data_IF_991996195446
#
_entry.id   IF_991996195446
#
_cell.length_a   1.000
_cell.length_b   1.000
_cell.length_c   1.000
_cell.angle_alpha   90.00
_cell.angle_beta   90.00
_cell.angle_gamma   90.00
#
_symmetry.space_group_name_H-M   'P 1'
#
loop_
_entity.id
_entity.type
_entity.pdbx_description
1 polymer ?
#
# COMPACT_ATOMS: atom_id res chain seq x y z
N UNK A 1 13.14 -9.86 17.70
CA UNK A 1 14.52 -10.10 17.10
C UNK A 1 15.55 -10.20 18.03
N UNK A 2 16.30 -11.40 17.80
CA UNK A 2 17.35 -11.74 18.54
C UNK A 2 18.00 -10.96 19.49
N UNK A 3 18.29 -10.45 20.79
CA UNK A 3 19.26 -9.90 21.58
C UNK A 3 20.53 -10.20 21.42
N UNK A 4 21.71 -10.06 20.80
CA UNK A 4 22.99 -10.41 20.85
C UNK A 4 23.52 -11.08 19.54
N UNK A 5 24.26 -11.35 19.63
CA UNK A 5 24.90 -12.33 18.33
C UNK A 5 24.92 -13.96 19.03
N UNK A 6 24.25 -14.71 17.81
CA UNK A 6 24.12 -15.99 18.16
C UNK A 6 25.24 -16.77 17.54
N UNK A 7 25.95 -17.81 18.45
CA UNK A 7 27.35 -18.76 17.96
C UNK A 7 26.31 -19.75 16.96
N UNK A 8 27.03 -20.41 16.11
CA UNK A 8 25.93 -22.00 15.43
C UNK A 8 27.11 -22.15 14.23
N UNK A 9 26.20 -23.58 14.09
CA UNK A 9 27.48 -24.58 13.33
C UNK A 9 26.69 -24.65 12.16
N UNK A 10 27.33 -24.58 10.95
CA UNK A 10 26.31 -25.20 9.61
C UNK A 10 26.37 -26.49 9.47
N UNK A 11 25.09 -27.16 9.26
CA UNK A 11 24.93 -28.72 8.99
C UNK A 11 24.95 -29.35 7.85
N UNK A 12 25.47 -28.47 6.52
CA UNK A 12 25.44 -28.66 5.67
C UNK A 12 26.23 -27.26 4.53
N UNK A 13 26.81 -27.71 3.14
CA UNK A 13 27.07 -26.73 2.81
C UNK A 13 26.11 -26.34 2.45
N UNK A 14 25.69 -24.47 2.08
CA UNK A 14 24.77 -23.91 2.15
C UNK A 14 25.46 -22.48 1.33
N UNK A 15 24.52 -22.15 0.25
CA UNK A 15 25.07 -21.09 -0.71
C UNK A 15 24.40 -19.45 0.66
N UNK A 16 25.45 -18.53 0.87
CA UNK A 16 25.28 -17.23 1.26
C UNK A 16 24.86 -16.09 0.48
N UNK A 17 23.79 -15.45 0.58
CA UNK A 17 22.49 -14.87 -0.10
C UNK A 17 23.17 -13.73 -0.01
N UNK A 18 23.07 -12.72 -1.00
CA UNK A 18 22.74 -11.28 -0.44
C UNK A 18 21.25 -10.66 0.31
N UNK A 19 20.61 -11.34 0.31
CA UNK A 19 19.14 -11.38 0.80
C UNK A 19 18.56 -12.29 1.20
N UNK A 20 17.79 -12.16 2.28
CA UNK A 20 16.68 -13.86 3.09
C UNK A 20 15.54 -13.93 2.14
N UNK A 21 16.07 -14.40 0.47
CA UNK A 21 15.66 -15.60 -0.12
C UNK A 21 16.60 -16.09 -0.95
N UNK A 22 15.72 -16.91 -1.69
CA UNK A 22 16.27 -18.12 -2.87
C UNK A 22 16.44 -16.96 -3.79
N UNK A 23 15.78 -16.21 -4.70
CA UNK A 23 16.25 -15.47 -5.86
C UNK A 23 17.13 -14.37 -5.38
N UNK A 24 17.55 -14.22 -4.17
CA UNK A 24 18.93 -13.44 -4.28
C UNK A 24 20.00 -14.17 -4.87
N UNK A 25 21.05 -13.50 -5.38
CA UNK A 25 22.51 -14.15 -5.49
C UNK A 25 23.62 -14.46 -4.71
N UNK A 26 24.00 -15.73 -4.81
CA UNK A 26 24.77 -16.50 -3.81
C UNK A 26 25.53 -15.55 -4.07
N UNK A 27 26.95 -14.91 -2.61
CA UNK A 27 27.87 -14.23 -2.56
C UNK A 27 28.99 -15.07 -2.21
N UNK A 28 28.40 -16.52 -1.77
CA UNK A 28 29.78 -17.47 -1.51
C UNK A 28 28.76 -18.65 -1.00
N UNK A 29 29.69 -20.03 -0.49
CA UNK A 29 29.22 -21.40 0.02
C UNK A 29 29.51 -21.19 1.48
N UNK A 30 29.01 -21.06 2.69
CA UNK A 30 29.23 -21.83 3.96
C UNK A 30 29.68 -23.13 4.19
N UNK A 31 30.56 -23.71 4.02
CA UNK A 31 30.78 -24.89 4.12
C UNK A 31 30.30 -25.82 6.12
N UNK A 32 29.69 -26.86 5.59
CA UNK A 32 29.50 -27.35 6.44
C UNK A 32 30.25 -27.57 7.46
N UNK A 33 29.82 -28.05 9.13
CA UNK A 33 30.70 -28.04 10.19
C UNK A 33 31.33 -26.43 10.18
N UNK A 34 31.04 -25.36 9.67
CA UNK A 34 31.81 -24.12 9.61
C UNK A 34 31.26 -23.18 10.81
N UNK A 35 31.59 -22.61 11.58
CA UNK A 35 31.18 -22.05 12.57
C UNK A 35 30.69 -20.88 12.17
N UNK A 36 30.03 -19.58 12.70
CA UNK A 36 29.14 -18.78 12.47
C UNK A 36 28.58 -17.88 13.66
N UNK A 37 28.31 -16.52 13.02
CA UNK A 37 27.89 -15.47 14.37
C UNK A 37 26.76 -15.09 13.58
N UNK A 38 25.63 -15.25 14.06
CA UNK A 38 24.13 -14.70 13.22
C UNK A 38 24.00 -13.78 14.73
N UNK A 39 23.53 -12.76 13.56
CA UNK A 39 23.38 -11.49 13.74
C UNK A 39 21.86 -10.99 13.51
N UNK A 40 21.36 -11.54 12.61
CA UNK A 40 19.87 -11.02 12.54
C UNK A 40 19.25 -11.91 12.19
N UNK A 41 18.00 -12.58 12.82
CA UNK A 41 16.87 -13.42 11.97
C UNK A 41 15.83 -12.70 11.21
N UNK A 42 15.51 -12.81 9.98
CA UNK A 42 14.80 -12.43 8.85
C UNK A 42 13.46 -13.51 8.52
N UNK A 43 12.26 -13.30 9.23
CA UNK A 43 11.41 -13.75 8.77
C UNK A 43 11.22 -13.38 7.31
N UNK A 44 10.66 -13.90 6.03
CA UNK A 44 9.78 -13.26 5.08
C UNK A 44 8.54 -13.46 5.77
N UNK A 45 7.74 -12.44 6.07
CA UNK A 45 6.27 -12.19 5.97
C UNK A 45 5.61 -13.05 5.22
N UNK A 46 5.29 -14.55 4.85
CA UNK A 46 4.72 -14.87 4.09
C UNK A 46 3.03 -14.61 4.19
N UNK A 47 2.72 -13.65 4.22
CA UNK A 47 1.30 -12.88 4.63
C UNK A 47 0.50 -13.88 3.53
N UNK A 48 0.49 -14.47 2.16
CA UNK A 48 0.01 -14.89 1.47
C UNK A 48 0.62 -16.35 0.90
N UNK A 49 -0.28 -17.53 1.41
CA UNK A 49 -0.36 -18.90 1.67
C UNK A 49 -0.12 -19.66 0.27
N UNK A 50 1.32 -19.67 0.58
CA UNK A 50 1.98 -20.37 -0.32
C UNK A 50 2.65 -21.75 0.52
N UNK A 51 2.05 -22.86 0.94
CA UNK A 51 2.32 -24.17 1.89
C UNK A 51 3.99 -24.63 1.45
N UNK A 52 4.56 -24.06 0.73
CA UNK A 52 5.51 -25.11 -0.04
C UNK A 52 6.93 -24.82 0.27
N UNK A 53 7.28 -23.88 1.55
CA UNK A 53 8.70 -23.61 1.89
C UNK A 53 8.73 -23.77 3.40
N UNK A 54 9.43 -25.49 3.74
CA UNK A 54 9.93 -26.16 4.68
C UNK A 54 10.39 -24.98 5.81
N UNK A 55 10.75 -24.18 5.77
CA UNK A 55 11.60 -23.22 6.32
C UNK A 55 11.53 -21.90 6.09
N UNK A 56 11.00 -20.71 6.45
CA UNK A 56 10.78 -19.29 6.28
C UNK A 56 11.61 -18.59 6.72
N UNK A 57 12.57 -19.27 7.39
CA UNK A 57 13.72 -18.46 8.34
C UNK A 57 14.64 -18.38 7.91
N UNK A 58 15.84 -16.93 7.83
CA UNK A 58 16.77 -16.49 7.02
C UNK A 58 17.67 -16.09 8.52
N UNK A 59 18.73 -16.69 8.45
CA UNK A 59 19.59 -16.30 9.37
C UNK A 59 20.45 -15.46 8.69
N UNK A 60 20.99 -13.53 8.95
CA UNK A 60 22.11 -13.14 9.09
C UNK A 60 23.42 -13.41 8.80
N UNK A 61 24.37 -14.19 8.73
CA UNK A 61 25.42 -15.17 9.44
C UNK A 61 26.70 -14.04 8.56
N UNK A 62 27.69 -14.08 9.60
CA UNK A 62 28.81 -14.01 9.48
C UNK A 62 30.05 -14.78 9.77
N UNK A 63 30.87 -15.09 9.05
CA UNK A 63 32.29 -16.09 9.27
C UNK A 63 33.61 -15.88 8.37
N UNK A 64 34.22 -16.52 8.90
CA UNK A 64 36.10 -16.27 8.13
C UNK A 64 36.18 -17.43 7.40
N UNK A 65 36.83 -17.71 6.42
CA UNK A 65 36.94 -18.93 5.87
C UNK A 65 38.57 -18.43 4.86
N UNK A 66 39.18 -19.13 4.57
CA UNK A 66 40.48 -18.75 4.30
C UNK A 66 40.96 -17.28 4.61
N UNK A 67 40.74 -16.51 5.41
CA UNK A 67 41.20 -15.41 6.05
C UNK A 67 40.49 -14.36 5.70
N UNK A 68 39.07 -14.88 4.84
CA UNK A 68 38.29 -14.21 4.00
C UNK A 68 36.61 -13.66 4.65
N UNK A 69 36.35 -12.46 5.25
CA UNK A 69 35.38 -12.50 6.16
C UNK A 69 34.03 -12.82 5.16
N UNK A 70 33.20 -13.33 5.05
CA UNK A 70 31.60 -13.22 4.66
C UNK A 70 30.89 -13.11 5.58
N UNK A 71 29.77 -12.05 4.91
CA UNK A 71 28.78 -11.47 5.35
C UNK A 71 27.20 -11.98 4.44
N UNK A 72 26.28 -12.43 5.06
CA UNK A 72 24.89 -12.65 4.43
C UNK A 72 24.16 -13.47 5.26
N UNK A 73 23.04 -13.91 3.86
CA UNK A 73 21.87 -14.49 4.41
C UNK A 73 22.01 -16.31 3.98
N UNK A 74 21.83 -17.40 5.14
CA UNK A 74 21.21 -18.44 4.63
C UNK A 74 20.29 -18.78 5.30
N UNK A 75 19.71 -19.79 5.00
CA UNK A 75 18.09 -20.51 5.19
C UNK A 75 18.63 -21.37 6.58
N UNK A 76 17.96 -20.97 7.55
CA UNK A 76 17.93 -21.39 9.12
C UNK A 76 18.10 -22.88 8.89
N UNK A 77 17.54 -23.82 7.95
CA UNK A 77 17.42 -24.85 7.72
C UNK A 77 18.41 -25.77 8.03
N UNK A 78 19.95 -24.91 7.71
CA UNK A 78 21.27 -25.04 7.51
C UNK A 78 22.24 -24.68 8.81
N UNK A 79 21.83 -24.01 9.59
CA UNK A 79 22.38 -23.71 10.56
C UNK A 79 21.71 -23.95 11.89
N UNK A 80 22.46 -24.81 12.73
CA UNK A 80 22.43 -25.52 14.12
C UNK A 80 22.79 -23.95 15.16
N UNK A 81 21.91 -23.47 16.00
CA UNK A 81 22.26 -22.28 16.46
C UNK A 81 22.64 -22.83 18.04
N UNK A 82 23.60 -22.61 18.50
CA UNK A 82 24.39 -22.22 20.06
C UNK A 82 23.54 -21.45 20.52
N UNK A 83 22.44 -21.62 21.71
CA UNK A 83 22.34 -20.17 22.63
C UNK A 83 22.55 -19.90 23.81
N UNK A 84 23.23 -19.32 23.82
CA UNK A 84 23.47 -18.81 25.05
C UNK A 84 22.33 -17.82 26.10
N UNK A 85 21.72 -18.30 26.76
CA UNK A 85 20.56 -17.41 27.57
C UNK A 85 20.96 -17.35 29.11
N UNK A 86 20.67 -16.04 30.12
CA UNK A 86 20.65 -15.72 30.94
C UNK A 86 19.22 -15.83 31.45
N UNK A 87 18.58 -16.43 32.90
CA UNK A 87 17.06 -16.44 33.38
C UNK A 87 17.46 -15.97 34.78
N UNK A 88 16.60 -15.44 35.68
CA UNK A 88 16.36 -15.89 37.09
C UNK A 88 15.70 -17.24 37.43
N UNK A 89 15.90 -17.23 38.57
CA UNK A 89 15.49 -18.07 39.19
C UNK A 89 13.99 -17.76 39.04
N UNK A 90 12.59 -19.02 39.13
CA UNK A 90 11.42 -18.64 38.30
C UNK A 90 11.00 -18.01 36.90
N UNK A 91 12.65 -17.48 36.54
CA UNK A 91 12.12 -16.94 35.12
C UNK A 91 11.68 -17.76 34.04
N UNK A 92 11.14 -17.28 33.20
CA UNK A 92 10.55 -18.09 31.56
C UNK A 92 11.21 -17.57 30.98
N UNK A 93 11.90 -18.46 29.99
CA UNK A 93 12.01 -18.07 28.45
C UNK A 93 11.68 -18.78 27.27
N UNK A 94 11.19 -18.26 26.04
CA UNK A 94 10.80 -19.57 25.10
C UNK A 94 12.25 -19.23 24.46
N UNK A 95 12.92 -20.22 23.61
CA UNK A 95 13.84 -20.73 23.73
C UNK A 95 13.14 -20.57 21.68
N UNK A 96 13.82 -19.33 21.09
CA UNK A 96 13.74 -19.07 19.86
C UNK A 96 13.97 -20.47 19.11
N UNK A 97 12.99 -20.90 17.78
CA UNK A 97 12.46 -22.12 17.61
C UNK A 97 13.91 -22.19 16.59
N UNK A 98 15.04 -23.01 17.31
CA UNK A 98 16.44 -22.98 16.45
C UNK A 98 16.54 -23.69 15.19
N UNK A 99 15.80 -24.82 15.22
CA UNK A 99 15.50 -25.93 14.20
C UNK A 99 14.25 -25.07 13.84
N UNK A 100 14.34 -24.71 12.27
CA UNK A 100 13.51 -23.82 11.63
C UNK A 100 12.83 -25.06 10.55
N UNK A 101 12.27 -25.66 11.11
CA UNK A 101 11.47 -27.36 10.76
C UNK A 101 10.42 -27.34 10.69
N UNK A 102 9.47 -28.05 9.75
CA UNK A 102 7.63 -28.20 10.01
C UNK A 102 7.61 -29.70 11.25
N UNK A 103 8.55 -30.38 11.28
CA UNK A 103 8.83 -30.93 12.31
C UNK A 103 8.71 -31.03 13.61
N UNK A 104 8.00 -31.90 14.52
CA UNK A 104 8.11 -31.60 15.85
C UNK A 104 9.32 -31.47 16.41
N UNK A 105 9.74 -30.97 17.27
CA UNK A 105 11.05 -30.41 17.92
C UNK A 105 10.68 -30.65 19.22
N UNK A 106 11.04 -31.64 20.31
CA UNK A 106 11.39 -32.76 21.28
C UNK A 106 12.75 -31.73 22.24
N UNK A 107 12.33 -31.29 23.19
CA UNK A 107 13.65 -30.65 23.88
C UNK A 107 14.01 -31.82 25.30
N UNK A 108 14.85 -31.54 25.76
CA UNK A 108 15.78 -32.25 26.76
C UNK A 108 16.28 -31.02 27.63
N UNK A 109 16.07 -30.99 28.97
CA UNK A 109 16.78 -30.54 30.23
C UNK A 109 18.15 -31.57 30.23
N UNK A 110 19.48 -31.66 30.63
CA UNK A 110 20.28 -32.49 30.94
C UNK A 110 20.35 -32.34 32.58
N UNK A 111 19.98 -31.69 33.19
CA UNK A 111 19.56 -31.08 34.63
C UNK A 111 18.00 -30.16 34.84
N UNK A 112 17.43 -30.67 34.96
CA UNK A 112 15.82 -30.05 35.40
C UNK A 112 15.85 -29.27 36.68
N UNK A 113 16.54 -29.91 37.72
CA UNK A 113 16.56 -29.33 38.93
C UNK A 113 17.43 -27.57 38.93
N UNK A 114 18.04 -27.16 37.51
CA UNK A 114 18.41 -25.80 37.20
C UNK A 114 17.60 -25.39 36.48
N UNK A 115 17.41 -26.03 35.20
CA UNK A 115 15.92 -25.45 34.69
C UNK A 115 15.38 -26.63 33.93
N UNK A 116 13.76 -26.55 33.68
CA UNK A 116 12.87 -27.27 33.14
C UNK A 116 12.50 -26.54 31.65
N UNK A 117 12.09 -27.79 30.85
CA UNK A 117 11.70 -26.99 29.37
C UNK A 117 10.75 -27.78 28.71
N UNK A 118 9.65 -27.91 28.58
CA UNK A 118 8.36 -28.41 27.97
C UNK A 118 8.61 -28.32 26.40
N UNK A 119 7.70 -29.29 25.51
CA UNK A 119 7.75 -29.55 24.60
C UNK A 119 7.34 -28.66 23.34
N UNK A 120 6.88 -27.24 24.09
CA UNK A 120 6.99 -25.87 22.83
C UNK A 120 8.49 -25.18 23.38
N UNK A 121 8.98 -25.77 24.05
CA UNK A 121 10.39 -24.96 24.08
C UNK A 121 10.34 -23.71 25.32
N UNK A 122 9.32 -23.45 25.88
CA UNK A 122 9.55 -22.97 27.08
C UNK A 122 10.17 -23.65 28.43
N UNK A 123 11.33 -22.44 28.61
CA UNK A 123 12.45 -23.18 29.70
C UNK A 123 12.08 -22.23 31.40
N UNK A 124 11.84 -22.86 32.12
CA UNK A 124 11.87 -22.61 33.36
C UNK A 124 12.99 -22.64 34.45
N UNK A 125 13.56 -21.24 34.46
CA UNK A 125 14.50 -21.60 35.93
C UNK A 125 14.28 -22.20 36.95
N UNK A 126 14.41 -23.02 37.83
CA UNK A 126 14.52 -23.70 39.16
C UNK A 126 15.65 -23.43 40.03
N UNK A 127 16.51 -23.35 39.55
CA UNK A 127 17.83 -23.66 40.66
C UNK A 127 19.09 -22.40 40.02
N UNK A 128 20.22 -22.33 40.85
CA UNK A 128 21.09 -21.62 39.94
C UNK A 128 22.26 -22.24 39.72
N UNK A 129 22.31 -22.10 38.41
CA UNK A 129 22.91 -22.97 37.86
C UNK A 129 23.58 -22.52 36.34
N UNK A 130 24.28 -23.36 35.70
CA UNK A 130 24.42 -23.31 34.04
C UNK A 130 23.85 -24.84 33.79
N UNK A 131 23.36 -25.00 33.09
CA UNK A 131 22.28 -26.16 32.50
C UNK A 131 22.16 -26.15 30.83
N UNK A 132 22.49 -27.14 30.05
CA UNK A 132 22.13 -27.33 28.69
C UNK A 132 20.78 -27.78 28.44
N UNK A 133 20.08 -27.27 27.52
CA UNK A 133 18.93 -28.12 26.87
C UNK A 133 19.03 -28.55 25.35
N UNK A 134 18.67 -29.22 24.86
CA UNK A 134 18.73 -30.27 23.81
C UNK A 134 17.39 -29.97 23.23
N UNK A 135 17.58 -29.34 22.15
CA UNK A 135 16.47 -29.41 20.63
C UNK A 135 16.71 -30.60 19.57
N UNK A 136 16.06 -31.36 19.42
CA UNK A 136 15.93 -32.35 18.16
C UNK A 136 14.36 -32.60 17.49
N UNK A 137 15.03 -33.45 16.33
CA UNK A 137 14.03 -34.23 15.08
C UNK A 137 14.24 -34.98 15.12
N UNK A 138 12.95 -36.09 15.07
CA UNK A 138 13.35 -37.52 14.63
C UNK A 138 13.52 -37.32 13.48
N UNK A 139 13.93 -36.73 12.58
CA UNK A 139 15.50 -36.31 11.07
C UNK A 139 17.03 -36.39 11.26
N UNK A 140 16.78 -36.03 13.07
CA UNK A 140 18.34 -36.03 13.07
C UNK A 140 19.07 -34.46 13.32
N UNK A 141 18.08 -33.41 12.80
CA UNK A 141 18.21 -32.05 13.25
C UNK A 141 18.66 -32.16 14.59
N UNK A 142 19.31 -31.02 15.12
CA UNK A 142 19.74 -30.64 17.13
C UNK A 142 20.11 -29.55 17.22
N UNK A 143 19.37 -29.00 18.24
CA UNK A 143 20.04 -27.44 18.53
C UNK A 143 20.27 -27.99 20.25
N UNK A 144 21.37 -26.88 20.63
CA UNK A 144 21.98 -26.67 21.83
C UNK A 144 22.04 -25.18 22.26
N UNK A 145 21.30 -25.34 23.33
CA UNK A 145 21.16 -23.86 24.05
C UNK A 145 21.92 -24.62 25.82
N UNK A 146 22.92 -23.41 26.42
CA UNK A 146 22.91 -23.11 27.40
C UNK A 146 22.32 -22.22 28.19
N UNK A 147 21.58 -22.54 29.59
CA UNK A 147 20.83 -21.92 30.08
C UNK A 147 21.62 -21.38 31.25
N UNK A 148 21.58 -20.41 31.70
CA UNK A 148 22.31 -19.78 33.21
C UNK A 148 21.45 -19.16 33.61
N UNK A 149 20.70 -19.98 34.94
CA UNK A 149 19.82 -19.48 36.14
C UNK A 149 20.65 -18.71 37.36
N UNK A 150 20.14 -17.45 37.21
CA UNK A 150 20.87 -16.74 38.23
C UNK A 150 19.95 -16.81 39.55
N UNK A 151 20.50 -16.62 40.51
CA UNK A 151 19.89 -16.56 42.15
C UNK A 151 19.10 -15.21 41.90
N UNK A 152 19.35 -14.18 41.60
CA UNK A 152 18.57 -12.83 41.78
C UNK A 152 18.30 -12.81 39.81
N UNK A 153 17.31 -11.78 40.20
CA UNK A 153 16.71 -11.68 39.13
C UNK A 153 17.32 -10.01 38.69
N UNK A 154 17.64 -9.61 37.33
CA UNK A 154 18.12 -8.31 36.33
C UNK A 154 16.76 -8.15 36.21
N UNK A 155 16.57 -6.85 37.15
CA UNK A 155 15.42 -6.33 36.70
C UNK A 155 15.49 -4.78 35.35
N UNK A 156 14.28 -4.51 34.36
CA UNK A 156 14.26 -3.76 34.12
C UNK A 156 14.71 -2.45 34.58
N UNK A 157 15.31 -1.45 34.21
CA UNK A 157 15.70 -0.24 34.98
C UNK A 157 15.58 0.88 34.04
N UNK A 158 14.66 0.53 32.41
CA UNK A 158 14.09 0.75 31.49
C UNK A 158 13.64 1.06 30.24
N UNK A 159 12.59 1.65 29.72
CA UNK A 159 12.00 1.18 28.16
C UNK A 159 12.02 2.35 27.54
N UNK A 160 12.13 1.93 26.37
CA UNK A 160 12.22 3.01 25.27
C UNK A 160 11.11 2.71 24.28
N UNK A 161 11.22 3.47 23.18
CA UNK A 161 9.97 3.04 21.71
C UNK A 161 10.71 3.58 20.89
N UNK A 162 10.94 3.07 19.94
CA UNK A 162 11.58 3.57 18.17
C UNK A 162 10.70 4.74 17.81
N UNK A 163 9.49 4.82 18.72
CA UNK A 163 8.57 6.18 17.95
C UNK A 163 7.87 6.34 19.09
N UNK A 164 7.59 7.63 19.67
CA UNK A 164 6.76 8.52 20.58
C UNK A 164 5.75 8.77 19.98
N UNK A 165 5.21 9.11 18.70
CA UNK A 165 3.81 9.46 18.17
C UNK A 165 4.34 8.90 16.84
N UNK A 166 2.98 8.51 16.23
CA UNK A 166 2.28 8.03 15.26
C UNK A 166 1.34 8.09 14.63
N UNK A 167 1.73 9.27 13.33
CA UNK A 167 0.41 9.69 12.82
C UNK A 167 0.18 8.50 11.72
N UNK A 168 -1.31 7.88 11.65
CA UNK A 168 -1.67 6.81 10.77
C UNK A 168 -2.83 7.40 9.87
N UNK A 169 -3.06 6.74 9.08
CA UNK A 169 -4.06 6.82 8.05
C UNK A 169 -4.97 5.91 8.40
N UNK A 170 -6.36 6.10 8.68
CA UNK A 170 -7.14 4.90 8.78
C UNK A 170 -7.14 3.50 7.74
N UNK A 171 -7.03 2.60 8.34
CA UNK A 171 -7.07 1.25 8.01
C UNK A 171 -5.56 0.66 7.46
N UNK A 172 -4.36 1.61 7.91
CA UNK A 172 -2.97 0.95 7.99
C UNK A 172 -2.78 0.60 9.47
N UNK A 173 -1.32 0.23 9.59
CA UNK A 173 -0.63 -0.55 10.08
C UNK A 173 0.87 -0.23 10.33
N UNK A 174 1.28 0.45 11.68
CA UNK A 174 2.78 0.29 11.96
C UNK A 174 2.98 -0.54 13.15
N UNK A 175 4.62 -0.64 13.23
CA UNK A 175 5.60 -1.39 13.91
C UNK A 175 5.96 -0.77 14.96
N UNK A 176 5.69 -0.60 16.37
CA UNK A 176 6.24 -0.21 17.12
C UNK A 176 7.66 -1.42 17.66
N UNK A 177 8.29 -0.83 18.37
CA UNK A 177 9.80 -1.63 19.05
C UNK A 177 10.26 -0.70 20.32
N UNK A 178 9.73 -1.63 21.34
CA UNK A 178 10.11 -1.83 22.48
C UNK A 178 11.51 -2.25 22.70
N UNK A 179 12.62 -1.38 23.74
CA UNK A 179 13.92 -1.59 23.92
C UNK A 179 14.28 -1.40 25.67
N UNK A 180 14.17 -2.77 26.15
CA UNK A 180 14.50 -2.94 27.92
C UNK A 180 15.54 -2.64 27.99
N UNK A 181 15.86 -1.65 28.92
CA UNK A 181 17.18 -1.30 29.34
C UNK A 181 17.42 -2.29 31.03
N UNK A 182 18.50 -2.63 31.72
CA UNK A 182 19.64 -3.17 30.68
C UNK A 182 19.33 -4.26 29.51
N UNK A 183 20.00 -4.72 28.80
CA UNK A 183 20.05 -5.88 27.33
C UNK A 183 19.85 -6.97 27.72
N UNK A 184 20.50 -7.49 29.25
CA UNK A 184 20.42 -8.77 30.03
C UNK A 184 19.25 -8.72 31.06
N UNK A 185 18.36 -8.16 31.00
CA UNK A 185 17.22 -8.18 31.49
C UNK A 185 16.53 -9.72 31.57
N UNK A 186 16.40 -10.21 32.93
CA UNK A 186 16.05 -11.36 33.21
C UNK A 186 14.61 -11.20 32.51
N UNK A 187 14.05 -10.72 32.81
CA UNK A 187 12.00 -10.34 33.07
C UNK A 187 12.20 -9.00 31.48
N UNK A 188 12.52 -9.15 30.42
CA UNK A 188 12.46 -8.81 29.36
C UNK A 188 10.98 -8.44 28.70
N UNK A 189 10.03 -9.14 29.40
CA UNK A 189 8.56 -9.12 28.45
C UNK A 189 7.95 -7.99 28.45
N UNK A 190 7.67 -7.69 27.24
CA UNK A 190 6.33 -6.29 26.82
C UNK A 190 5.12 -6.58 26.89
N UNK A 191 4.54 -6.07 27.49
CA UNK A 191 2.87 -5.88 27.66
C UNK A 191 2.64 -4.52 26.67
N UNK A 192 1.70 -4.66 26.08
CA UNK A 192 1.42 -3.39 25.10
C UNK A 192 -0.20 -3.47 25.74
N UNK A 193 -0.88 -2.06 25.42
CA UNK A 193 -1.86 -1.62 25.73
C UNK A 193 -2.67 -0.66 24.90
N UNK A 194 -3.59 -0.24 24.01
CA UNK A 194 -4.34 0.85 23.91
C UNK A 194 -5.35 1.72 24.86
N UNK A 195 -5.16 2.77 24.79
CA UNK A 195 -6.24 3.64 25.41
C UNK A 195 -7.39 3.72 24.84
N UNK A 196 -7.48 3.63 23.64
CA UNK A 196 -8.64 3.30 23.18
C UNK A 196 -8.69 2.61 21.30
N UNK A 197 -9.22 1.29 21.87
CA UNK A 197 -9.27 -0.26 20.54
C UNK A 197 -9.79 0.22 19.91
N UNK A 198 -10.94 0.97 19.82
CA UNK A 198 -11.63 1.43 18.92
C UNK A 198 -11.21 2.62 17.69
N UNK A 199 -10.02 3.55 18.21
CA UNK A 199 -9.13 4.51 17.40
C UNK A 199 -7.84 3.19 16.80
N UNK A 200 -7.09 2.50 17.80
CA UNK A 200 -6.10 1.69 17.53
C UNK A 200 -6.02 0.82 18.05
N UNK A 201 -6.01 -0.25 17.53
CA UNK A 201 -5.25 -1.42 18.62
C UNK A 201 -4.11 -1.99 18.25
N UNK A 202 -3.56 -1.71 19.40
CA UNK A 202 -2.26 -2.91 19.63
C UNK A 202 -1.81 -4.40 19.44
N UNK A 203 -1.17 -4.89 18.71
CA UNK A 203 -0.98 -6.63 19.65
C UNK A 203 0.08 -6.70 20.43
N UNK A 204 0.11 -8.19 20.79
CA UNK A 204 1.42 -8.58 21.55
C UNK A 204 2.66 -8.16 20.83
N UNK A 205 3.36 -7.94 19.94
CA UNK A 205 4.24 -7.69 19.43
C UNK A 205 4.65 -6.37 18.92
N UNK A 206 3.48 -5.57 19.45
CA UNK A 206 3.88 -4.02 18.97
C UNK A 206 3.11 -3.82 17.97
N UNK A 207 2.64 -4.02 16.75
CA UNK A 207 1.94 -3.59 15.86
C UNK A 207 0.83 -3.18 16.60
N UNK A 208 0.45 -1.98 15.68
CA UNK A 208 -0.68 -0.46 15.77
C UNK A 208 -1.10 -0.55 14.41
N UNK A 209 -2.51 -1.02 14.78
CA UNK A 209 -3.27 -1.03 13.72
C UNK A 209 -4.54 -0.11 13.81
N UNK A 210 -4.91 1.12 12.92
CA UNK A 210 -5.37 2.18 13.34
C UNK A 210 -7.13 2.06 12.39
N UNK A 211 -7.84 2.07 13.70
CA UNK A 211 -9.30 1.58 13.44
C UNK A 211 -10.33 2.49 12.72
N UNK A 212 -10.13 3.39 13.53
CA UNK A 212 -11.27 4.99 13.51
C UNK A 212 -10.10 6.21 13.61
N UNK A 213 -11.09 7.28 12.94
CA UNK A 213 -10.22 8.34 13.47
C UNK A 213 -10.45 8.90 14.49
N UNK A 214 -9.05 9.96 15.11
CA UNK A 214 -9.45 10.10 16.44
C UNK A 214 -7.55 9.93 16.93
N UNK A 215 -7.51 10.15 18.09
CA UNK A 215 -6.77 10.11 19.01
C UNK A 215 -6.17 9.17 20.10
N UNK A 216 -5.40 8.40 20.46
CA UNK A 216 -4.79 7.40 21.30
C UNK A 216 -3.90 7.17 22.05
N UNK A 217 -3.30 6.62 23.07
CA UNK A 217 -1.92 6.48 23.47
C UNK A 217 -1.48 5.03 23.25
N UNK A 218 -0.42 4.67 23.08
CA UNK A 218 0.13 2.78 22.85
C UNK A 218 0.86 3.51 24.58
N UNK A 219 0.25 2.27 24.99
CA UNK A 219 1.67 2.38 26.58
C UNK A 219 2.09 0.60 26.08
N UNK A 220 3.77 0.88 26.23
CA UNK A 220 4.33 -0.55 26.15
C UNK A 220 4.86 -0.30 28.08
N UNK A 221 4.80 -1.62 28.61
CA UNK A 221 5.15 -1.86 30.07
C UNK A 221 5.49 -2.95 30.00
N UNK A 222 7.02 -2.72 30.83
CA UNK A 222 8.03 -4.18 31.11
C UNK A 222 7.20 -4.90 32.60
N UNK A 223 7.48 -6.36 32.83
CA UNK A 223 6.92 -6.78 34.07
C UNK A 223 7.45 -6.19 35.23
N UNK A 224 8.04 -5.73 35.69
CA UNK A 224 8.30 -4.92 36.60
C UNK A 224 7.57 -3.02 36.80
N UNK A 225 6.49 -3.09 35.71
CA UNK A 225 6.15 -2.07 35.68
C UNK A 225 6.17 -0.69 35.18
N UNK A 226 8.19 -0.58 33.71
CA UNK A 226 8.30 0.14 33.91
C UNK A 226 7.52 0.58 32.37
N UNK A 227 7.47 1.99 32.12
CA UNK A 227 6.40 2.35 31.14
C UNK A 227 6.67 3.45 29.94
N UNK A 228 6.38 3.85 29.03
CA UNK A 228 6.73 4.35 27.44
C UNK A 228 5.38 4.53 26.77
N UNK A 229 5.19 5.49 26.53
CA UNK A 229 4.04 5.79 25.84
C UNK A 229 4.48 6.18 24.41
N UNK A 230 3.59 5.65 23.44
CA UNK A 230 3.14 6.66 21.94
C UNK A 230 1.93 7.36 21.84
N UNK A 231 1.83 8.56 21.12
CA UNK A 231 0.77 9.15 20.75
C UNK A 231 0.58 8.58 19.50
N UNK A 232 -0.92 8.25 19.29
CA UNK A 232 -1.07 7.74 17.86
C UNK A 232 -2.62 8.88 17.34
N UNK A 233 -1.93 9.42 16.14
CA UNK A 233 -3.04 10.02 15.96
C UNK A 233 -3.61 9.22 14.45
N UNK A 234 -4.71 8.90 14.54
CA UNK A 234 -4.96 8.31 12.60
C UNK A 234 -6.37 9.57 12.46
N UNK A 235 -6.03 9.71 11.02
CA UNK A 235 -6.21 10.62 9.90
C UNK A 235 -7.39 9.82 8.78
N UNK A 236 -7.77 10.30 8.44
CA UNK A 236 -8.76 9.77 7.15
C UNK A 236 -7.88 9.38 6.00
N UNK A 237 -8.10 8.30 5.73
CA UNK A 237 -7.88 7.70 4.40
C UNK A 237 -7.05 8.66 3.20
N UNK A 238 -6.62 8.54 1.79
CA UNK A 238 -6.61 8.98 0.78
C UNK A 238 -7.58 8.93 -0.33
N UNK A 239 -8.48 9.46 -0.60
CA UNK A 239 -9.46 8.89 -1.41
C UNK A 239 -8.31 9.09 -3.15
N UNK A 240 -9.26 8.36 -3.67
CA UNK A 240 -8.82 8.72 -5.19
C UNK A 240 -9.46 8.99 -5.86
N UNK A 241 -9.71 10.31 -6.98
CA UNK A 241 -10.74 10.99 -7.83
C UNK A 241 -10.76 10.54 -8.70
N UNK A 242 -11.75 10.36 -9.87
CA UNK A 242 -11.57 10.49 -11.23
C UNK A 242 -12.51 11.27 -11.71
N UNK A 243 -12.14 12.44 -12.64
CA UNK A 243 -12.50 13.61 -12.94
C UNK A 243 -12.85 12.86 -14.68
N UNK A 244 -14.09 13.53 -15.51
CA UNK A 244 -14.65 12.94 -16.70
C UNK A 244 -15.67 14.27 -17.32
N UNK A 245 -15.18 14.48 -18.24
CA UNK A 245 -16.73 15.17 -19.03
C UNK A 245 -17.81 14.75 -18.99
N UNK A 246 -18.79 15.90 -18.67
CA UNK A 246 -20.04 15.65 -18.46
C UNK A 246 -20.98 16.48 -19.35
N UNK A 247 -20.59 17.22 -20.24
CA UNK A 247 -21.22 18.00 -21.31
C UNK A 247 -20.17 19.49 -21.71
N UNK A 248 -21.08 20.15 -21.74
CA UNK A 248 -20.06 21.49 -22.39
C UNK A 248 -19.66 22.14 -21.62
N UNK A 249 -20.03 22.24 -20.36
CA UNK A 249 -19.96 22.86 -19.45
C UNK A 249 -19.67 22.54 -17.80
N UNK A 250 -19.62 21.30 -17.51
CA UNK A 250 -19.72 20.49 -17.13
C UNK A 250 -18.49 18.85 -16.68
N UNK A 251 -18.26 18.97 -15.92
CA UNK A 251 -17.28 17.71 -15.33
C UNK A 251 -17.72 16.73 -14.04
N UNK A 252 -17.87 15.28 -14.77
CA UNK A 252 -18.30 14.66 -13.03
C UNK A 252 -17.30 14.02 -12.49
N UNK A 253 -17.06 14.28 -11.14
CA UNK A 253 -16.28 13.85 -10.59
C UNK A 253 -16.97 12.73 -9.71
N UNK A 254 -15.81 11.51 -9.76
CA UNK A 254 -16.40 10.39 -9.15
C UNK A 254 -14.96 9.62 -7.85
N UNK A 255 -15.40 8.88 -6.71
CA UNK A 255 -14.32 8.71 -5.93
C UNK A 255 -14.18 7.62 -5.15
N UNK A 256 -13.74 6.67 -4.60
CA UNK A 256 -13.39 5.63 -3.22
C UNK A 256 -14.41 6.39 -2.05
N UNK A 257 -15.46 5.71 -1.83
CA UNK A 257 -15.56 5.86 -0.45
C UNK A 257 -14.49 5.62 0.84
N UNK A 258 -14.38 6.42 1.29
CA UNK A 258 -13.43 6.06 2.78
C UNK A 258 -14.75 5.69 4.13
N UNK A 259 -13.81 4.68 4.60
CA UNK A 259 -14.22 4.69 5.87
C UNK A 259 -14.12 5.69 6.97
N UNK A 260 -14.84 5.54 7.80
CA UNK A 260 -14.82 7.01 8.73
C UNK A 260 -14.59 8.29 8.69
N UNK A 261 -15.51 8.87 7.91
CA UNK A 261 -15.42 10.38 7.42
C UNK A 261 -16.48 10.72 7.20
N UNK A 262 -16.80 12.21 7.93
CA UNK A 262 -17.83 12.85 8.09
C UNK A 262 -18.18 13.68 6.69
N UNK A 263 -16.99 13.67 6.16
CA UNK A 263 -17.28 14.43 4.45
C UNK A 263 -16.06 14.79 3.80
N UNK A 264 -16.35 15.29 2.35
CA UNK A 264 -15.21 15.29 1.45
C UNK A 264 -14.77 17.20 1.22
N UNK A 265 -14.04 17.36 1.00
CA UNK A 265 -13.40 18.65 0.72
C UNK A 265 -12.95 18.76 -1.03
N UNK A 266 -13.50 19.42 -1.66
CA UNK A 266 -13.59 18.93 -2.85
C UNK A 266 -12.87 19.94 -4.01
N UNK A 267 -11.60 20.47 -4.41
CA UNK A 267 -11.01 21.10 -4.65
C UNK A 267 -10.80 21.42 -6.10
N UNK A 268 -10.48 22.75 -6.99
CA UNK A 268 -10.38 22.71 -8.30
C UNK A 268 -9.33 23.86 -8.40
N UNK A 269 -8.55 24.17 -9.69
CA UNK A 269 -7.67 24.68 -10.38
C UNK A 269 -7.81 24.51 -11.56
N UNK A 270 -7.31 25.39 -12.11
CA UNK A 270 -7.18 25.21 -13.73
C UNK A 270 -5.41 25.75 -13.90
N UNK A 271 -4.69 25.79 -15.06
CA UNK A 271 -3.43 25.77 -15.28
C UNK A 271 -2.99 27.35 -14.80
N UNK A 272 -1.58 26.96 -13.97
CA UNK A 272 -1.06 28.19 -13.45
C UNK A 272 -2.06 28.93 -12.33
N UNK A 273 -2.79 27.91 -11.95
CA UNK A 273 -3.64 28.63 -10.67
C UNK A 273 -3.03 28.10 -9.29
N UNK A 274 -4.23 28.41 -7.91
CA UNK A 274 -3.83 27.25 -6.62
C UNK A 274 -5.45 26.74 -7.06
N UNK A 275 -4.93 25.56 -5.59
CA UNK A 275 -6.35 24.98 -5.95
C UNK A 275 -7.03 25.62 -4.53
N UNK A 276 -8.38 25.97 -5.40
CA UNK A 276 -9.51 26.13 -4.36
C UNK A 276 -10.89 25.49 -3.65
N UNK A 277 -11.16 25.53 -2.50
CA UNK A 277 -12.24 24.36 -2.32
C UNK A 277 -13.41 25.08 -3.15
N UNK A 278 -14.17 24.16 -3.93
CA UNK A 278 -15.30 24.56 -4.26
C UNK A 278 -16.64 23.92 -4.22
N UNK A 279 -16.48 22.54 -2.84
CA UNK A 279 -17.67 22.10 -2.43
C UNK A 279 -17.03 21.03 -1.42
N UNK A 280 -17.83 21.15 -0.10
CA UNK A 280 -17.84 20.23 0.99
C UNK A 280 -19.05 18.85 0.68
N UNK A 281 -18.93 18.03 0.57
CA UNK A 281 -19.85 17.07 0.40
C UNK A 281 -19.73 15.90 1.97
N UNK A 282 -21.01 15.04 2.26
CA UNK A 282 -21.31 14.33 3.17
C UNK A 282 -20.50 13.46 2.89
N UNK A 283 -20.05 12.43 3.88
CA UNK A 283 -19.09 11.38 3.98
C UNK A 283 -19.94 9.88 2.82
N UNK A 284 -20.75 9.96 2.93
CA UNK A 284 -21.59 9.33 1.79
C UNK A 284 -22.01 9.03 0.27
N UNK A 285 -21.33 10.35 0.10
CA UNK A 285 -20.99 10.78 -1.12
C UNK A 285 -19.96 10.83 -2.57
N UNK A 286 -20.34 9.87 -3.03
CA UNK A 286 -19.10 9.31 -4.24
C UNK A 286 -18.97 10.23 -5.74
N UNK A 287 -19.99 10.83 -5.60
CA UNK A 287 -19.85 11.97 -7.20
C UNK A 287 -20.10 12.98 -6.70
N UNK A 288 -19.47 13.88 -7.63
CA UNK A 288 -20.35 15.93 -7.57
C UNK A 288 -19.69 16.19 -9.25
N UNK A 289 -20.79 16.75 -9.19
CA UNK A 289 -21.15 17.40 -10.51
C UNK A 289 -20.22 18.99 -10.48
N UNK A 290 -19.32 19.54 -10.96
CA UNK A 290 -18.74 20.54 -11.23
C UNK A 290 -19.51 21.31 -12.15
N UNK A 291 -20.15 22.26 -12.14
CA UNK A 291 -20.94 22.78 -13.31
C UNK A 291 -20.39 24.47 -13.35
N UNK A 292 -21.13 24.85 -14.59
CA UNK A 292 -20.95 26.42 -14.96
C UNK A 292 -19.17 26.69 -15.26
N UNK A 293 -18.55 25.42 -16.25
CA UNK A 293 -17.79 25.57 -16.58
C UNK A 293 -17.27 26.05 -17.37
N UNK A 294 -16.13 26.55 -18.41
CA UNK A 294 -15.88 26.88 -19.69
C UNK A 294 -15.67 25.84 -20.57
N UNK A 295 -16.28 25.64 -21.63
CA UNK A 295 -16.00 24.77 -22.64
C UNK A 295 -14.79 24.78 -23.08
N UNK A 296 -13.89 23.50 -22.66
CA UNK A 296 -12.44 23.34 -23.56
C UNK A 296 -11.59 23.92 -22.49
N UNK A 297 -11.89 24.75 -21.48
CA UNK A 297 -10.78 25.19 -19.84
C UNK A 297 -10.33 23.55 -19.71
N UNK A 298 -9.07 23.28 -19.33
CA UNK A 298 -8.60 22.31 -18.51
C UNK A 298 -8.37 22.82 -17.31
N UNK A 299 -9.62 21.52 -16.30
CA UNK A 299 -9.91 22.07 -15.10
C UNK A 299 -9.04 20.50 -14.32
N UNK A 300 -8.24 20.73 -13.21
CA UNK A 300 -7.54 19.71 -12.32
C UNK A 300 -8.36 19.67 -11.13
N UNK A 301 -8.78 18.64 -10.49
CA UNK A 301 -8.72 18.18 -8.93
C UNK A 301 -8.57 17.15 -8.38
N UNK A 302 -9.05 18.03 -6.73
CA UNK A 302 -8.20 17.05 -5.85
C UNK A 302 -9.17 16.53 -4.48
N UNK A 303 -9.48 15.90 -3.78
CA UNK A 303 -10.23 15.62 -3.08
C UNK A 303 -9.73 15.32 -1.66
N UNK A 304 -10.12 15.37 -0.56
CA UNK A 304 -9.33 15.29 0.68
C UNK A 304 -10.96 14.90 1.63
N UNK A 305 -10.50 13.89 2.45
CA UNK A 305 -11.50 13.49 3.38
C UNK A 305 -11.32 13.62 4.77
N UNK A 306 -12.21 13.65 5.79
CA UNK A 306 -12.14 14.99 6.77
C UNK A 306 -13.32 14.29 7.87
N UNK A 307 -13.10 13.78 8.95
CA UNK A 307 -13.25 13.61 10.30
C UNK A 307 -13.87 14.31 11.17
N UNK A 308 -15.17 14.78 11.53
CA UNK A 308 -15.20 16.01 12.51
C UNK A 308 -15.53 14.67 13.78
N UNK A 309 -14.59 15.31 15.22
CA UNK A 309 -14.88 14.45 15.83
C UNK A 309 -15.49 15.72 17.26
N UNK A 310 -16.36 15.88 18.06
CA UNK A 310 -16.59 16.86 18.88
C UNK A 310 -16.17 18.00 17.87
N UNK A 311 -15.35 18.81 18.51
CA UNK A 311 -14.73 20.25 18.53
C UNK A 311 -13.49 20.24 16.97
N UNK A 312 -13.07 18.64 17.04
CA UNK A 312 -12.29 18.39 16.25
C UNK A 312 -12.20 18.15 15.17
N UNK A 313 -11.70 18.69 14.24
CA UNK A 313 -11.52 18.13 13.12
C UNK A 313 -10.15 17.43 12.43
N UNK A 314 -10.42 16.06 12.12
CA UNK A 314 -9.43 15.37 11.16
C UNK A 314 -9.08 15.78 9.86
N UNK A 315 -8.24 15.80 9.19
CA UNK A 315 -8.26 15.90 7.91
C UNK A 315 -6.98 14.63 7.14
N UNK A 316 -7.57 14.49 6.06
CA UNK A 316 -6.83 13.13 5.39
C UNK A 316 -5.64 14.32 4.53
N UNK A 317 -5.50 13.21 3.44
CA UNK A 317 -4.35 14.51 2.94
C UNK A 317 -4.98 13.84 1.70
N UNK A 318 -4.70 15.61 0.77
CA UNK A 318 -5.58 15.20 -0.55
C UNK A 318 -5.06 14.46 -1.54
N UNK A 319 -5.85 14.29 -2.47
CA UNK A 319 -5.56 12.92 -3.58
C UNK A 319 -4.36 13.38 -4.35
N UNK A 320 -4.14 12.43 -5.42
CA UNK A 320 -3.59 13.15 -6.27
C UNK A 320 -4.40 13.36 -7.70
N UNK A 321 -4.17 14.34 -8.26
CA UNK A 321 -4.97 15.29 -9.25
C UNK A 321 -5.47 14.79 -10.38
N UNK A 322 -6.79 14.79 -10.93
CA UNK A 322 -7.20 14.29 -11.66
C UNK A 322 -7.80 15.22 -12.62
N UNK A 323 -7.54 15.35 -13.90
CA UNK A 323 -8.04 16.41 -14.53
C UNK A 323 -9.14 15.91 -15.73
N UNK A 324 -9.82 16.85 -16.51
CA UNK A 324 -10.62 17.23 -17.30
C UNK A 324 -10.90 17.99 -18.18
N UNK A 325 -11.73 18.17 -18.98
CA UNK A 325 -12.16 19.52 -19.91
C UNK A 325 -13.29 19.58 -20.26
N UNK A 326 -14.13 20.23 -20.11
CA UNK A 326 -16.01 20.04 -21.05
C UNK A 326 -15.64 20.18 -22.82
N UNK A 327 -16.55 19.41 -23.07
CA UNK A 327 -16.34 19.06 -24.63
C UNK A 327 -18.08 19.77 -25.08
N UNK A 328 -17.68 20.49 -26.22
CA UNK A 328 -18.53 20.86 -26.88
C UNK A 328 -19.99 19.08 -27.16
N UNK A 329 -20.93 19.50 -27.29
CA UNK A 329 -21.98 18.46 -27.29
C UNK A 329 -21.99 17.86 -28.67
N UNK A 330 -22.44 16.50 -28.32
CA UNK A 330 -22.66 15.68 -29.82
C UNK A 330 -24.02 16.68 -30.93
N UNK A 331 -23.05 16.78 -32.03
CA UNK A 331 -24.02 17.22 -32.73
C UNK A 331 -25.12 16.51 -33.45
N UNK A 332 -26.43 17.07 -33.74
CA UNK A 332 -27.15 16.40 -33.93
C UNK A 332 -28.12 16.69 -35.13
N UNK A 333 -27.64 16.13 -36.58
CA UNK A 333 -28.13 16.19 -37.83
C UNK A 333 -29.58 15.92 -37.91
N UNK A 334 -30.52 17.53 -38.17
CA UNK A 334 -32.19 17.10 -38.09
C UNK A 334 -32.54 16.90 -39.52
N UNK A 335 -31.86 17.38 -40.33
CA UNK A 335 -31.98 16.60 -41.95
C UNK A 335 -31.10 16.46 -43.00
N UNK A 336 -30.88 15.98 -43.79
CA UNK A 336 -30.55 16.30 -45.40
C UNK A 336 -31.18 16.45 -46.42
N UNK A 337 -30.82 17.09 -47.05
CA UNK A 337 -32.29 17.06 -48.31
C UNK A 337 -31.29 17.59 -49.56
N UNK A 338 -31.46 17.16 -50.78
CA UNK A 338 -31.14 17.17 -51.92
C UNK A 338 -31.28 18.19 -52.20
N UNK A 339 -30.10 19.26 -52.98
CA UNK A 339 -30.63 20.01 -54.18
C UNK A 339 -30.16 20.12 -55.58
N UNK A 340 -30.30 20.93 -56.38
CA UNK A 340 -30.03 21.29 -57.75
C UNK A 340 -28.35 20.04 -58.07
N UNK A 341 -27.59 20.77 -57.16
CA UNK A 341 -25.88 20.65 -57.41
C UNK A 341 -24.97 19.37 -56.51
N UNK A 342 -26.03 18.93 -55.28
CA UNK A 342 -25.58 18.46 -54.23
C UNK A 342 -26.49 17.96 -52.78
N UNK A 343 -26.24 18.31 -51.76
CA UNK A 343 -27.19 17.89 -50.56
C UNK A 343 -26.57 19.14 -49.67
N UNK A 344 -28.09 19.33 -49.00
CA UNK A 344 -27.26 20.60 -47.86
C UNK A 344 -28.47 19.76 -46.71
N UNK A 345 -26.95 19.99 -45.64
CA UNK A 345 -27.37 19.23 -44.27
C UNK A 345 -27.30 20.42 -43.55
N UNK A 346 -28.42 19.92 -41.95
CA UNK A 346 -29.09 20.90 -41.36
C UNK A 346 -28.64 20.42 -39.66
N UNK A 347 -28.19 20.97 -39.33
CA UNK A 347 -28.26 20.63 -37.66
C UNK A 347 -28.28 21.64 -36.24
N UNK A 348 -28.78 21.44 -35.22
CA UNK A 348 -29.10 22.29 -34.44
C UNK A 348 -27.51 22.71 -33.28
N UNK A 349 -28.01 24.10 -33.29
CA UNK A 349 -27.25 24.54 -32.73
C UNK A 349 -26.23 24.16 -31.51
N UNK A 350 -25.06 23.77 -31.09
CA UNK A 350 -24.35 23.07 -30.11
C UNK A 350 -23.71 24.14 -29.13
N UNK A 351 -24.41 23.90 -28.01
CA UNK A 351 -23.60 24.60 -26.80
C UNK A 351 -22.22 24.37 -26.55
N UNK A 352 -21.62 25.66 -26.22
CA UNK A 352 -20.16 25.57 -25.83
C UNK A 352 -19.08 25.43 -27.30
N UNK A 353 -19.68 25.30 -28.98
CA UNK A 353 -19.28 25.20 -29.60
C UNK A 353 -18.64 26.48 -30.46
N UNK A 354 -17.48 26.35 -30.83
CA UNK A 354 -16.85 27.89 -31.90
C UNK A 354 -17.21 27.17 -33.32
N UNK A 355 -17.43 26.63 -33.53
CA UNK A 355 -17.65 25.86 -35.11
C UNK A 355 -17.88 23.73 -35.28
N UNK A 356 -17.86 23.90 -36.18
CA UNK A 356 -18.06 22.35 -36.66
C UNK A 356 -17.29 22.13 -37.67
N UNK A 357 -17.32 20.36 -37.97
CA UNK A 357 -16.18 20.16 -38.83
C UNK A 357 -17.01 19.01 -39.43
N UNK A 358 -17.57 18.67 -40.75
CA UNK A 358 -18.01 18.20 -41.59
C UNK A 358 -17.29 16.95 -42.52
N UNK A 359 -18.15 15.52 -42.59
CA UNK A 359 -17.07 14.52 -42.91
C UNK A 359 -18.13 13.82 -43.70
N UNK A 360 -17.65 13.59 -44.59
CA UNK A 360 -18.05 12.15 -45.67
C UNK A 360 -17.81 11.02 -46.46
N UNK A 361 -18.15 10.17 -46.47
CA UNK A 361 -17.82 8.71 -47.09
C UNK A 361 -18.59 8.16 -48.17
N UNK A 362 -18.47 7.67 -49.07
CA UNK A 362 -19.48 6.81 -49.71
C UNK A 362 -19.59 5.72 -49.72
N UNK A 363 -19.31 5.04 -48.12
CA UNK A 363 -19.41 3.74 -47.63
C UNK A 363 -20.20 4.23 -45.84
N UNK A 364 -21.05 3.69 -45.78
CA UNK A 364 -21.46 3.60 -43.96
C UNK A 364 -20.24 3.09 -43.17
N UNK A 365 -19.47 2.73 -43.45
CA UNK A 365 -18.82 1.95 -42.28
C UNK A 365 -17.33 2.32 -42.44
N UNK A 366 -16.81 2.72 -43.81
CA UNK A 366 -15.80 3.34 -44.43
C UNK A 366 -15.33 4.12 -43.77
N UNK A 367 -14.05 4.81 -44.34
CA UNK A 367 -13.45 6.02 -43.98
C UNK A 367 -13.93 7.08 -44.45
N UNK A 368 -14.34 8.06 -43.27
CA UNK A 368 -14.60 9.62 -42.79
C UNK A 368 -13.48 10.63 -43.78
N UNK A 369 -13.63 11.08 -44.92
CA UNK A 369 -13.12 12.40 -44.70
C UNK A 369 -13.38 13.83 -44.95
N UNK A 370 -12.95 14.75 -44.00
CA UNK A 370 -13.43 16.06 -43.50
C UNK A 370 -13.09 16.85 -44.82
N UNK A 371 -15.02 16.89 -45.07
CA UNK A 371 -14.69 18.07 -46.36
C UNK A 371 -15.19 19.81 -46.27
N UNK A 372 -15.35 19.97 -45.04
CA UNK A 372 -15.70 21.47 -44.37
C UNK A 372 -15.09 21.55 -42.70
N UNK A 373 -14.69 22.84 -43.17
CA UNK A 373 -14.68 22.88 -41.01
C UNK A 373 -15.46 25.08 -41.43
N UNK A 374 -16.44 24.76 -40.38
CA UNK A 374 -17.33 25.97 -40.35
C UNK A 374 -16.40 26.35 -38.90
N UNK A 375 -16.32 28.05 -39.05
CA UNK A 375 -15.89 28.63 -37.97
C UNK A 375 -16.72 29.53 -37.11
N UNK A 376 -18.33 29.28 -37.46
CA UNK A 376 -18.99 30.44 -36.36
C UNK A 376 -20.32 28.85 -35.76
N UNK A 377 -20.22 29.20 -34.89
CA UNK A 377 -21.22 28.39 -33.64
C UNK A 377 -22.97 28.55 -34.44
N UNK A 378 -23.18 29.81 -35.21
CA UNK A 378 -24.16 29.69 -35.42
C UNK A 378 -24.98 29.58 -36.91
N UNK A 379 -23.31 28.76 -37.49
CA UNK A 379 -23.92 28.42 -38.86
C UNK A 379 -24.12 27.24 -38.92
N UNK A 380 -25.37 26.57 -39.09
CA UNK A 380 -25.91 25.25 -38.66
C UNK A 380 -26.55 24.57 -40.11
N UNK A 381 -26.06 25.08 -40.91
CA UNK A 381 -25.96 24.15 -42.46
C UNK A 381 -24.99 24.15 -43.51
N UNK A 382 -24.47 23.05 -44.11
CA UNK A 382 -23.57 23.20 -45.54
C UNK A 382 -24.17 22.78 -46.26
N UNK A 383 -23.95 23.07 -47.76
CA UNK A 383 -24.77 22.72 -48.83
C UNK A 383 -23.33 22.09 -49.21
N UNK A 384 -23.25 20.86 -49.31
CA UNK A 384 -22.07 20.34 -49.98
C UNK A 384 -22.55 19.57 -51.61
N UNK A 385 -21.53 20.50 -52.50
CA UNK A 385 -21.57 20.32 -54.07
C UNK A 385 -21.17 19.23 -54.67
N UNK A 386 -21.34 19.47 -55.84
CA UNK A 386 -20.48 17.93 -56.57
C UNK A 386 -20.63 16.56 -56.56
N UNK A 387 -21.91 16.00 -56.28
CA UNK A 387 -22.44 15.04 -56.04
C UNK A 387 -22.58 14.28 -57.16
N UNK A 388 -22.02 12.81 -57.39
CA UNK A 388 -22.67 12.46 -58.76
C UNK A 388 -23.88 11.73 -58.06
N UNK A 389 -24.57 11.53 -59.17
CA UNK A 389 -26.33 11.19 -59.59
C UNK A 389 -26.24 9.49 -59.14
N UNK A 390 -26.92 8.85 -58.58
CA UNK A 390 -27.08 7.59 -58.19
C UNK A 390 -26.22 6.99 -57.02
N UNK A 391 -25.54 8.05 -56.61
CA UNK A 391 -24.19 7.28 -55.79
C UNK A 391 -24.47 7.74 -53.95
N UNK A 392 -24.58 7.03 -53.21
CA UNK A 392 -24.98 7.65 -51.76
C UNK A 392 -24.02 8.14 -50.72
N UNK A 393 -24.38 8.86 -50.44
CA UNK A 393 -23.08 9.79 -49.37
C UNK A 393 -23.80 9.70 -48.21
N UNK A 394 -22.73 9.40 -46.84
CA UNK A 394 -22.58 9.40 -45.74
C UNK A 394 -22.28 10.30 -45.19
N UNK A 395 -22.64 11.35 -43.86
CA UNK A 395 -21.99 12.49 -43.29
C UNK A 395 -22.14 12.04 -41.71
N UNK A 396 -21.22 12.57 -41.23
CA UNK A 396 -21.29 13.03 -39.66
C UNK A 396 -20.80 14.28 -39.29
N UNK A 397 -20.90 15.56 -38.08
CA UNK A 397 -20.50 16.20 -38.20
C UNK A 397 -19.95 16.49 -36.67
N UNK A 398 -19.19 16.98 -36.59
CA UNK A 398 -18.64 17.09 -34.73
C UNK A 398 -18.47 18.74 -34.62
N UNK A 399 -19.34 19.31 -33.40
CA UNK A 399 -18.19 20.42 -32.98
C UNK A 399 -17.19 20.08 -32.20
N UNK A 400 -16.39 21.69 -32.37
CA UNK A 400 -15.41 21.89 -31.82
C UNK A 400 -15.19 22.87 -30.96
N UNK A 401 -14.41 23.60 -29.81
CA UNK A 401 -14.07 24.74 -29.28
C UNK A 401 -12.59 25.13 -29.43
N UNK A 402 -12.73 26.10 -29.98
CA UNK A 402 -11.17 26.84 -29.93
C UNK A 402 -11.19 27.54 -28.84
N UNK A 403 -9.62 27.08 -28.18
CA UNK A 403 -9.22 27.50 -26.89
C UNK A 403 -7.84 28.67 -27.49
N UNK A 404 -7.80 29.29 -28.23
CA UNK A 404 -6.60 30.23 -28.92
C UNK A 404 -5.49 29.44 -29.72
N UNK A 405 -6.23 28.88 -30.18
CA UNK A 405 -5.72 27.91 -31.31
C UNK A 405 -5.31 26.16 -30.89
N UNK A 406 -6.37 26.10 -29.54
CA UNK A 406 -5.76 24.90 -29.29
C UNK A 406 -7.45 24.11 -29.23
N UNK A 407 -7.25 23.01 -30.14
CA UNK A 407 -9.41 22.58 -30.34
C UNK A 407 -9.33 21.76 -29.62
N UNK A 408 -10.31 21.62 -29.42
CA UNK A 408 -11.31 20.40 -28.06
C UNK A 408 -12.52 20.25 -28.86
N UNK A 409 -12.20 18.75 -29.20
CA UNK A 409 -13.38 18.19 -29.89
C UNK A 409 -14.60 17.59 -29.12
N UNK A 410 -15.63 17.91 -29.82
CA UNK A 410 -17.38 16.81 -29.54
C UNK A 410 -17.05 15.51 -29.51
N UNK A 411 -18.15 14.93 -29.84
CA UNK A 411 -18.42 13.72 -30.61
C UNK A 411 -19.00 13.93 -31.79
N UNK A 412 -18.63 12.61 -32.31
CA UNK A 412 -19.53 12.77 -34.02
C UNK A 412 -21.18 12.53 -33.87
N UNK A 413 -21.90 13.27 -35.03
CA UNK A 413 -22.91 13.49 -34.53
C UNK A 413 -23.29 11.47 -35.17
N UNK A 414 -24.57 11.23 -34.86
CA UNK A 414 -24.94 9.45 -35.69
C UNK A 414 -24.80 10.59 -37.61
N UNK A 415 -24.56 9.00 -38.24
CA UNK A 415 -24.35 9.14 -39.24
C UNK A 415 -26.06 9.15 -40.12
N UNK A 416 -25.96 10.28 -40.83
CA UNK A 416 -26.91 10.66 -41.78
C UNK A 416 -26.36 10.17 -43.35
N UNK A 417 -27.69 9.93 -43.93
CA UNK A 417 -27.70 9.51 -45.52
C UNK A 417 -27.96 9.98 -46.50
N UNK A 418 -27.79 10.23 -47.72
CA UNK A 418 -28.93 10.59 -48.22
C UNK A 418 -28.10 9.91 -50.12
N UNK A 419 -29.13 9.51 -51.04
CA UNK A 419 -28.91 9.25 -52.30
C UNK A 419 -29.10 10.06 -53.22
N UNK A 420 -27.50 10.64 -54.11
CA UNK A 420 -27.87 11.82 -55.20
C UNK A 420 -28.82 11.10 -56.13
#
# INVERSE_FOLDING_TARGET
GISGNKKGVANSDVNVRKGPATSYDAVGVLPKNQAVTVTEVSNTDIEYGVRWLSNPYWYKVSFVKDGKKYTGYVSAAYVNLKGEYTIAKAGRLKLPTTLKTSEQVYYLSDNPAIATVDDAGNVKGIGAGTVTIHGFTAAGKSSVSTIKVLAKSIHATGIKLNKTTLNLKNGTKEKLKATVTPNNTTDGNVTWKSSNKKIAKVTSRGNVYAKSVGECTVTATTANGKKVTCKVKVVPGTATIKATNNGYNSIKLTWNKLGDVTGYWIYRRTSGSKYKTIAKVSGTTVSYKDKNLVTGQKYYYKIKGYKKVGKTTYKGSKSKASKAYPKPAKVKITSIKSTAKGAKLYWKKVAGASGYVIYRSESKTGKYTKIKEIKKQTKISYNNTGLLKGKTYYYKVMAYRNMSGIYVYGKYSTVKQIRK
#
